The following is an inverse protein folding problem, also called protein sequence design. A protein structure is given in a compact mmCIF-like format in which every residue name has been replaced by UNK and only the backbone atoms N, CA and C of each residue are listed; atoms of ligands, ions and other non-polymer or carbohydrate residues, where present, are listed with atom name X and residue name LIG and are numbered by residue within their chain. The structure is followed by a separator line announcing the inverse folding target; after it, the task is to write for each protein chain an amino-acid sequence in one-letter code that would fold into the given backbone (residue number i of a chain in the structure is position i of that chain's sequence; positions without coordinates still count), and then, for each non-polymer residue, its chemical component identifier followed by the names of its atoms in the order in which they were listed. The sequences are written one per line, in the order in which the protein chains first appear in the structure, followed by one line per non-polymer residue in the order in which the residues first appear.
data_IF_003443500692
#
_entry.id   IF_003443500692
#
_cell.length_a   1.000
_cell.length_b   1.000
_cell.length_c   1.000
_cell.angle_alpha   90.00
_cell.angle_beta   90.00
_cell.angle_gamma   90.00
#
_symmetry.space_group_name_H-M   'P 1'
#
loop_
_entity.id
_entity.type
_entity.pdbx_description
1 polymer ?
#
# COMPACT_ATOMS: atom_id res chain seq x y z
N UNK A 1 24.37 -9.78 -13.55
CA UNK A 1 23.10 -10.30 -13.36
C UNK A 1 22.24 -10.99 -11.52
N UNK A 2 23.80 -11.74 -11.38
CA UNK A 2 23.66 -12.16 -9.75
C UNK A 2 23.92 -11.20 -8.59
N UNK A 3 24.40 -10.41 -9.18
CA UNK A 3 24.52 -9.09 -8.25
C UNK A 3 23.17 -8.43 -8.33
N UNK A 4 23.05 -7.76 -9.32
CA UNK A 4 21.97 -6.70 -8.69
C UNK A 4 20.30 -7.93 -9.12
N UNK A 5 20.52 -9.01 -8.55
CA UNK A 5 19.29 -9.56 -7.99
C UNK A 5 19.07 -9.97 -6.87
N UNK A 6 20.29 -9.78 -6.22
CA UNK A 6 20.86 -9.74 -5.11
C UNK A 6 20.76 -8.60 -4.33
N UNK A 7 20.82 -7.52 -4.92
CA UNK A 7 20.61 -6.39 -4.61
C UNK A 7 18.99 -5.54 -4.55
N UNK A 8 18.40 -6.25 -5.13
CA UNK A 8 17.31 -6.12 -5.16
C UNK A 8 16.73 -6.84 -4.39
N UNK A 9 17.00 -7.84 -4.10
CA UNK A 9 15.98 -8.89 -2.51
C UNK A 9 16.62 -8.21 -1.38
N UNK A 10 18.14 -7.47 -1.21
CA UNK A 10 18.24 -6.84 -0.50
C UNK A 10 17.40 -5.35 -0.31
N UNK A 11 17.43 -4.32 -1.00
CA UNK A 11 15.74 -3.71 -1.02
C UNK A 11 14.79 -3.89 -0.62
N UNK A 12 14.04 -5.16 -0.84
CA UNK A 12 12.92 -5.73 -1.03
C UNK A 12 12.51 -6.32 0.62
N UNK A 13 13.53 -6.57 1.29
CA UNK A 13 13.52 -6.93 2.36
C UNK A 13 13.69 -6.10 3.50
N UNK A 14 14.53 -4.92 3.30
CA UNK A 14 14.07 -3.95 3.68
C UNK A 14 13.24 -2.91 3.98
N UNK A 15 12.63 -2.70 2.68
CA UNK A 15 11.78 -1.83 2.43
C UNK A 15 10.01 -2.29 3.52
N UNK A 16 9.89 -4.43 2.92
CA UNK A 16 8.83 -4.47 3.65
C UNK A 16 8.60 -5.39 5.01
N UNK A 17 9.98 -5.81 5.10
CA UNK A 17 9.94 -6.32 6.41
C UNK A 17 9.84 -5.90 7.64
N UNK A 18 9.67 -6.12 9.13
CA UNK A 18 9.88 -5.32 9.92
C UNK A 18 11.07 -4.84 10.29
N UNK A 19 11.59 -3.64 10.27
CA UNK A 19 13.00 -2.87 10.55
C UNK A 19 13.57 -2.70 11.78
N UNK A 20 13.45 -4.26 12.45
CA UNK A 20 14.05 -4.31 13.62
C UNK A 20 15.10 -5.28 13.91
N UNK A 21 15.01 -6.36 12.66
CA UNK A 21 16.51 -7.41 12.36
C UNK A 21 17.83 -6.91 12.45
N UNK A 22 18.49 -7.57 12.64
CA UNK A 22 19.86 -7.21 12.52
C UNK A 22 20.61 -7.32 11.10
N UNK A 23 19.39 -7.78 10.10
CA UNK A 23 19.87 -7.34 8.55
C UNK A 23 19.91 -6.37 8.16
N UNK A 24 18.39 -5.45 8.67
CA UNK A 24 18.07 -4.23 8.61
C UNK A 24 19.33 -3.29 8.91
N UNK A 25 19.84 -2.98 10.14
CA UNK A 25 20.75 -2.06 10.27
C UNK A 25 21.78 -2.26 9.52
N UNK A 26 23.02 -4.05 9.21
CA UNK A 26 23.70 -3.72 8.22
C UNK A 26 23.31 -2.91 7.07
N UNK A 27 22.16 -3.11 6.77
CA UNK A 27 22.15 -2.69 5.50
C UNK A 27 21.95 -1.09 5.14
N UNK A 28 21.45 -0.38 6.49
CA UNK A 28 21.23 0.92 6.93
C UNK A 28 23.04 1.45 7.10
N UNK A 29 23.73 0.47 7.67
CA UNK A 29 25.32 1.04 7.38
C UNK A 29 25.41 1.39 6.31
N UNK A 30 25.15 0.42 5.46
CA UNK A 30 25.80 -0.07 3.21
C UNK A 30 25.02 1.00 3.07
N UNK A 31 24.41 1.43 3.12
CA UNK A 31 23.21 2.75 2.91
C UNK A 31 24.33 4.05 2.30
N UNK A 32 24.69 4.42 4.40
CA UNK A 32 25.47 5.11 4.04
C UNK A 32 27.29 5.52 3.69
N UNK A 33 27.58 4.27 3.40
CA UNK A 33 28.86 3.79 2.11
C UNK A 33 28.31 4.00 1.10
N UNK A 34 27.48 3.98 0.42
CA UNK A 34 26.83 3.64 -1.32
C UNK A 34 25.74 4.43 -1.16
N UNK A 35 26.12 5.53 -2.04
CA UNK A 35 25.28 6.56 -2.45
C UNK A 35 24.42 6.50 -3.00
N UNK A 36 24.41 5.47 -4.31
CA UNK A 36 23.73 5.15 -5.62
C UNK A 36 22.88 3.70 -4.67
N UNK A 37 23.63 3.01 -3.85
CA UNK A 37 22.32 1.79 -3.21
C UNK A 37 21.21 3.17 -2.36
N UNK A 38 21.60 4.21 -1.54
CA UNK A 38 20.50 4.50 -0.98
C UNK A 38 19.23 5.47 -2.20
N UNK A 39 20.03 5.73 -3.00
CA UNK A 39 18.80 6.33 -4.24
C UNK A 39 18.32 5.60 -4.74
N UNK A 40 18.84 4.19 -4.88
CA UNK A 40 17.99 2.87 -5.07
C UNK A 40 16.80 2.88 -4.61
N UNK A 41 16.95 2.36 -3.19
CA UNK A 41 15.93 2.47 -1.94
C UNK A 41 15.29 3.49 -1.82
N UNK A 42 15.63 4.85 -2.29
CA UNK A 42 14.53 5.91 -2.64
C UNK A 42 13.67 6.02 -3.21
N UNK A 43 13.74 5.63 -4.93
CA UNK A 43 13.19 5.44 -5.74
C UNK A 43 12.30 4.40 -5.69
N UNK A 44 12.91 3.33 -5.17
CA UNK A 44 11.80 2.18 -4.84
C UNK A 44 10.80 2.30 -4.01
N UNK A 45 11.28 2.96 -2.98
CA UNK A 45 10.03 3.41 -2.03
C UNK A 45 8.97 4.54 -2.33
N UNK A 46 9.45 5.45 -3.33
CA UNK A 46 8.53 6.22 -3.89
C UNK A 46 7.62 5.14 -5.05
N UNK A 47 8.30 4.50 -5.61
CA UNK A 47 7.46 3.39 -6.71
C UNK A 47 6.13 2.95 -6.09
N UNK A 48 6.47 2.31 -4.45
CA UNK A 48 5.71 1.69 -3.81
C UNK A 48 4.87 2.59 -3.50
N UNK A 49 5.09 4.03 -2.92
CA UNK A 49 3.69 5.17 -2.35
C UNK A 49 3.12 5.08 -3.45
N UNK A 50 3.83 5.41 -4.81
CA UNK A 50 2.96 5.83 -5.81
C UNK A 50 1.76 4.94 -5.86
N UNK A 51 2.25 3.11 -6.36
CA UNK A 51 1.48 2.22 -6.62
C UNK A 51 0.42 2.14 -4.93
N UNK A 52 0.51 2.40 -4.30
CA UNK A 52 -0.45 2.29 -2.52
C UNK A 52 -1.11 3.14 -3.01
N UNK A 53 -0.67 4.82 -3.43
CA UNK A 53 -2.21 5.61 -3.38
C UNK A 53 -2.80 5.67 -4.25
N UNK A 54 -2.39 5.32 -5.26
CA UNK A 54 -3.43 4.94 -6.27
C UNK A 54 -4.27 4.10 -6.19
N UNK A 55 -3.65 2.75 -5.90
CA UNK A 55 -4.71 1.56 -5.31
C UNK A 55 -5.55 1.47 -3.99
N UNK A 56 -5.44 2.70 -3.45
CA UNK A 56 -6.31 3.42 -2.46
C UNK A 56 -7.12 4.31 -2.77
N UNK A 57 -7.25 5.07 -3.63
CA UNK A 57 -8.06 6.00 -4.45
C UNK A 57 -8.86 5.38 -5.61
N UNK A 58 -8.58 3.74 -5.88
CA UNK A 58 -9.05 3.15 -6.75
C UNK A 58 -10.25 2.22 -6.00
N UNK A 59 -9.60 1.75 -4.84
CA UNK A 59 -10.41 1.35 -3.76
C UNK A 59 -11.74 2.03 -3.40
N UNK A 60 -11.42 3.53 -2.83
CA UNK A 60 -12.41 4.24 -2.41
C UNK A 60 -13.19 5.09 -3.28
N UNK A 61 -12.88 4.60 -4.57
CA UNK A 61 -14.25 4.72 -5.55
C UNK A 61 -14.95 3.68 -5.68
N UNK A 62 -14.73 2.29 -5.63
CA UNK A 62 -14.87 1.53 -5.94
C UNK A 62 -16.03 1.62 -4.76
N UNK A 63 -15.79 1.54 -3.65
CA UNK A 63 -16.23 1.71 -2.46
C UNK A 63 -17.54 2.29 -2.47
N UNK A 64 -17.67 4.08 -2.63
CA UNK A 64 -18.20 4.91 -3.05
C UNK A 64 -19.24 4.45 -4.34
N UNK A 65 -18.79 4.20 -5.52
CA UNK A 65 -19.72 3.56 -6.17
C UNK A 65 -20.42 2.25 -5.79
N UNK A 66 -20.42 1.49 -5.14
CA UNK A 66 -21.19 0.39 -4.74
C UNK A 66 -22.09 1.12 -3.60
N UNK A 67 -21.51 2.07 -2.77
CA UNK A 67 -22.57 2.92 -1.75
C UNK A 67 -23.63 3.47 -2.81
N UNK A 68 -22.91 4.30 -3.49
CA UNK A 68 -24.61 5.01 -4.33
C UNK A 68 -24.99 4.18 -5.02
N UNK A 69 -25.04 3.03 -5.22
CA UNK A 69 -25.55 1.81 -6.15
C UNK A 69 -26.43 1.48 -5.03
N UNK A 70 -25.78 1.29 -4.03
CA UNK A 70 -26.98 0.37 -3.31
C UNK A 70 -28.12 1.20 -2.10
N UNK A 71 -27.37 2.41 -1.89
CA UNK A 71 -28.02 3.66 -0.81
C UNK A 71 -28.44 4.56 -1.99
N UNK A 72 -28.56 5.17 -2.97
CA UNK A 72 -28.89 6.10 -3.42
C UNK A 72 -30.00 5.62 -4.76
N UNK A 73 -29.95 4.81 -5.37
CA UNK A 73 -30.55 4.19 -6.58
C UNK A 73 -32.20 3.79 -5.90
N UNK A 74 -33.02 3.91 -6.42
CA UNK A 74 -34.63 3.60 -6.14
C UNK A 74 -34.93 2.34 -6.09
N UNK A 75 -34.28 1.48 -7.28
CA UNK A 75 -34.33 -0.12 -7.35
C UNK A 75 -33.98 -1.19 -6.00
N UNK A 76 -33.24 -0.17 -4.71
CA UNK A 76 -32.34 -0.40 -3.66
C UNK A 76 -33.02 -0.23 -2.52
N UNK A 77 -34.47 0.78 -2.50
CA UNK A 77 -34.80 1.51 -1.38
C UNK A 77 -35.17 0.76 -0.26
N UNK A 78 -35.56 -0.57 -0.75
CA UNK A 78 -35.99 -1.40 0.69
C UNK A 78 -34.71 -2.05 1.24
N UNK A 79 -33.65 -2.49 0.69
CA UNK A 79 -32.28 -2.37 1.03
C UNK A 79 -32.02 -1.56 1.98
N UNK A 80 -32.25 -0.55 1.09
CA UNK A 80 -31.53 0.74 2.20
C UNK A 80 -32.33 0.68 3.41
N UNK A 81 -33.92 0.61 3.72
CA UNK A 81 -34.35 0.65 4.65
C UNK A 81 -34.32 -0.31 5.63
N UNK A 82 -34.40 -1.05 5.62
CA UNK A 82 -34.06 -2.71 6.41
C UNK A 82 -32.36 -2.32 7.13
N UNK A 83 -30.92 -1.78 6.23
CA UNK A 83 -30.50 -1.79 6.69
C UNK A 83 -30.30 -0.44 7.68
N UNK A 84 -30.57 0.37 7.43
CA UNK A 84 -30.93 1.77 8.66
C UNK A 84 -31.68 1.32 9.58
N UNK A 85 -32.73 0.62 9.67
CA UNK A 85 -33.79 -0.22 10.82
C UNK A 85 -32.36 -0.47 11.33
N UNK A 86 -31.02 -1.04 11.26
CA UNK A 86 -30.42 -1.70 12.63
C UNK A 86 -29.72 -0.74 13.20
N UNK A 87 -29.87 0.29 13.23
CA UNK A 87 -29.44 1.45 13.08
C UNK A 87 -29.80 2.54 14.14
N UNK A 88 -31.31 2.17 13.92
CA UNK A 88 -32.22 3.12 15.05
C UNK A 88 -32.30 2.27 15.79
N UNK A 89 -32.38 3.06 17.20
CA UNK A 89 -32.59 2.22 18.75
C UNK A 89 -33.92 2.22 18.81
#
# INVERSE_FOLDING_TARGET
MKTLLNELGLIEHYLLSDRKDGESFLFEAKMILEPELKEQVYWQQKTYQAVRDYGRKQLKNEINNIHETLFNTEAHQSFRQKVMRLFRK
#
